data_IF_750571589445
#
_entry.id   IF_750571589445
#
_cell.length_a   1.000
_cell.length_b   1.000
_cell.length_c   1.000
_cell.angle_alpha   90.00
_cell.angle_beta   90.00
_cell.angle_gamma   90.00
#
_symmetry.space_group_name_H-M   'P 1'
#
loop_
_entity.id
_entity.type
_entity.pdbx_description
1 polymer ?
#
# COMPACT_ATOMS: atom_id res chain seq x y z
N UNK A 1 -6.63 -55.12 -41.16
CA UNK A 1 -7.77 -56.12 -40.65
C UNK A 1 -8.13 -55.30 -39.98
N UNK A 2 -9.61 -55.06 -40.51
CA UNK A 2 -10.99 -55.51 -40.25
C UNK A 2 -11.38 -55.55 -38.90
N UNK A 3 -12.57 -53.87 -38.90
CA UNK A 3 -13.95 -54.05 -39.09
C UNK A 3 -14.36 -55.19 -38.31
N UNK A 4 -15.64 -54.44 -37.46
CA UNK A 4 -16.84 -55.22 -37.03
C UNK A 4 -17.47 -54.07 -37.15
N UNK A 5 -18.91 -54.70 -37.44
CA UNK A 5 -20.11 -53.47 -38.05
C UNK A 5 -21.63 -53.92 -37.82
N UNK A 6 -22.39 -53.10 -37.12
CA UNK A 6 -23.41 -53.05 -37.02
C UNK A 6 -24.03 -53.62 -35.75
N UNK A 7 -25.46 -53.33 -35.39
CA UNK A 7 -26.76 -52.55 -36.47
C UNK A 7 -27.06 -51.01 -35.81
N UNK A 8 -27.65 -50.63 -36.87
CA UNK A 8 -28.44 -48.91 -36.67
C UNK A 8 -29.87 -49.28 -35.20
N UNK A 9 -30.19 -49.05 -34.46
CA UNK A 9 -31.57 -48.42 -33.94
C UNK A 9 -31.66 -47.54 -34.08
N UNK A 10 -32.76 -46.69 -34.40
CA UNK A 10 -34.42 -45.77 -34.64
C UNK A 10 -33.70 -44.43 -34.00
N UNK A 11 -33.56 -43.52 -35.04
CA UNK A 11 -33.78 -42.04 -34.21
C UNK A 11 -35.19 -41.78 -33.37
N UNK A 12 -34.77 -41.69 -31.85
CA UNK A 12 -35.48 -41.40 -30.87
C UNK A 12 -35.96 -40.29 -31.38
N UNK A 13 -38.01 -39.45 -31.50
CA UNK A 13 -38.10 -38.55 -31.68
C UNK A 13 -37.94 -37.41 -30.77
N UNK A 14 -37.41 -36.10 -31.59
CA UNK A 14 -37.23 -35.41 -30.31
C UNK A 14 -37.85 -34.34 -29.44
N UNK A 15 -38.36 -34.66 -28.01
CA UNK A 15 -38.86 -34.25 -27.35
C UNK A 15 -38.62 -33.01 -27.52
N UNK A 16 -40.41 -32.55 -27.21
CA UNK A 16 -40.64 -30.85 -27.38
C UNK A 16 -39.48 -30.23 -26.62
N UNK A 17 -39.36 -28.89 -26.86
CA UNK A 17 -38.80 -28.16 -26.38
C UNK A 17 -39.61 -27.27 -25.32
N UNK A 18 -39.14 -27.89 -23.77
CA UNK A 18 -39.80 -27.08 -23.05
C UNK A 18 -39.99 -25.73 -22.83
N UNK A 19 -41.06 -25.04 -22.63
CA UNK A 19 -41.29 -23.61 -22.38
C UNK A 19 -39.71 -23.24 -21.17
N UNK A 20 -39.47 -21.30 -22.01
CA UNK A 20 -38.58 -20.62 -21.55
C UNK A 20 -39.15 -20.09 -19.95
N UNK A 21 -38.76 -20.83 -19.19
CA UNK A 21 -38.87 -19.97 -17.57
C UNK A 21 -39.03 -18.14 -17.78
N UNK A 22 -40.22 -18.29 -16.76
CA UNK A 22 -40.16 -16.88 -16.83
C UNK A 22 -39.17 -16.22 -15.89
N UNK A 23 -39.02 -14.62 -16.81
CA UNK A 23 -37.48 -13.77 -15.88
C UNK A 23 -37.91 -13.44 -15.11
N UNK A 24 -36.91 -14.38 -13.55
CA UNK A 24 -36.61 -13.34 -12.73
C UNK A 24 -36.73 -12.48 -12.14
N UNK A 25 -37.81 -11.50 -11.09
CA UNK A 25 -37.46 -9.99 -10.99
C UNK A 25 -36.45 -9.42 -10.90
N UNK A 26 -36.11 -8.10 -11.45
CA UNK A 26 -34.48 -7.53 -10.61
C UNK A 26 -35.19 -7.01 -9.32
N UNK A 27 -33.73 -7.69 -9.19
CA UNK A 27 -33.83 -7.15 -6.85
C UNK A 27 -33.28 -5.21 -7.22
N UNK A 28 -34.57 -5.08 -6.93
CA UNK A 28 -33.95 -3.29 -6.46
C UNK A 28 -32.80 -3.31 -5.38
N UNK A 29 -31.82 -2.63 -5.81
CA UNK A 29 -30.52 -2.00 -4.97
C UNK A 29 -31.49 -1.55 -4.05
N UNK A 30 -31.52 -1.90 -2.75
CA UNK A 30 -32.12 -0.62 -1.59
C UNK A 30 -30.97 1.02 -1.49
N UNK A 31 -31.67 1.46 -0.90
CA UNK A 31 -31.19 3.12 -0.93
C UNK A 31 -29.51 2.50 -0.45
N UNK A 32 -28.80 3.17 -1.04
CA UNK A 32 -27.18 3.29 -0.21
C UNK A 32 -27.57 3.81 1.37
N UNK A 33 -26.95 2.83 2.12
CA UNK A 33 -26.98 3.95 3.64
C UNK A 33 -26.60 5.50 4.02
N UNK A 34 -26.13 5.94 4.56
CA UNK A 34 -26.01 7.18 5.12
C UNK A 34 -24.63 7.18 5.37
N UNK A 35 -23.74 8.11 4.54
CA UNK A 35 -22.37 8.47 4.92
C UNK A 35 -22.33 8.30 6.06
N UNK A 36 -21.38 6.87 6.93
CA UNK A 36 -21.10 7.17 8.33
C UNK A 36 -20.21 8.21 8.95
N UNK A 37 -19.52 8.43 9.97
CA UNK A 37 -19.55 9.26 10.85
C UNK A 37 -18.09 9.63 9.88
N UNK A 38 -17.65 11.10 9.48
CA UNK A 38 -16.06 11.05 9.34
C UNK A 38 -15.24 10.74 10.02
N UNK A 39 -14.74 9.63 9.83
CA UNK A 39 -13.06 9.53 10.39
C UNK A 39 -12.49 10.12 10.56
N UNK A 40 -11.83 10.62 11.65
CA UNK A 40 -11.09 11.57 11.80
C UNK A 40 -9.68 11.75 11.02
N UNK A 41 -9.50 11.12 9.73
CA UNK A 41 -8.68 10.58 8.70
C UNK A 41 -7.61 9.33 9.46
N UNK A 42 -6.19 9.48 8.92
CA UNK A 42 -5.45 8.61 9.09
C UNK A 42 -4.36 9.09 8.54
N UNK A 43 -3.35 9.07 9.78
CA UNK A 43 -1.96 9.67 9.31
C UNK A 43 -0.94 8.14 9.06
N UNK A 44 0.25 8.64 7.82
CA UNK A 44 1.13 7.66 7.57
C UNK A 44 2.71 8.04 7.09
N UNK A 45 3.41 7.12 6.99
CA UNK A 45 4.57 7.38 5.96
C UNK A 45 4.46 6.75 4.68
N UNK A 46 4.99 7.47 3.68
CA UNK A 46 4.81 7.21 2.10
C UNK A 46 6.83 6.84 2.40
N UNK A 47 7.18 6.25 2.56
CA UNK A 47 8.47 5.27 2.22
C UNK A 47 8.95 5.57 0.89
N UNK A 48 10.07 5.99 0.21
CA UNK A 48 10.67 6.53 -0.79
C UNK A 48 9.76 7.58 -1.89
N UNK A 49 9.32 8.37 -1.51
CA UNK A 49 8.36 9.01 -2.39
C UNK A 49 8.13 10.46 -1.15
N UNK A 50 8.60 11.82 -1.71
CA UNK A 50 8.12 12.87 -1.26
C UNK A 50 7.01 13.57 -1.38
N UNK A 51 5.71 13.23 -2.03
CA UNK A 51 4.73 13.25 -2.35
C UNK A 51 3.89 12.32 -1.71
N UNK A 52 2.45 12.63 -1.56
CA UNK A 52 1.47 11.99 -1.33
C UNK A 52 0.47 11.16 -2.66
N UNK A 53 -0.27 10.58 -2.48
CA UNK A 53 -1.24 9.81 -3.52
C UNK A 53 -2.45 10.97 -4.09
N UNK A 54 -3.08 10.62 -4.40
CA UNK A 54 -5.00 11.48 -5.05
C UNK A 54 -5.27 10.93 -3.68
N UNK A 55 -5.87 11.99 -2.77
CA UNK A 55 -6.89 12.27 -1.99
C UNK A 55 -5.76 11.77 -0.41
N UNK A 56 -4.89 12.33 -0.89
CA UNK A 56 -3.88 12.18 1.06
C UNK A 56 -3.42 13.70 0.64
N UNK A 57 -3.38 14.42 2.05
CA UNK A 57 -2.59 15.51 2.13
C UNK A 57 -1.49 15.51 2.22
N UNK A 58 -0.71 16.28 2.34
CA UNK A 58 0.87 16.38 2.24
C UNK A 58 1.06 17.14 3.94
N UNK A 59 1.65 16.52 4.70
CA UNK A 59 1.83 17.25 5.86
C UNK A 59 2.85 17.69 5.73
N UNK A 60 4.06 16.84 5.31
CA UNK A 60 5.85 17.29 5.58
C UNK A 60 6.17 15.91 4.05
N UNK A 61 7.08 16.78 3.56
CA UNK A 61 8.34 15.65 3.26
C UNK A 61 9.57 15.53 3.87
N UNK A 62 10.36 14.62 3.90
CA UNK A 62 11.91 14.63 4.88
C UNK A 62 12.42 13.09 3.97
N UNK A 63 13.42 12.90 5.32
CA UNK A 63 14.30 11.47 4.92
C UNK A 63 13.93 10.79 5.47
N UNK A 64 14.30 9.27 5.32
CA UNK A 64 14.15 8.29 6.10
C UNK A 64 15.25 8.01 6.93
N UNK A 65 14.73 7.95 8.39
CA UNK A 65 16.05 7.71 9.28
C UNK A 65 15.55 6.61 10.42
N UNK A 66 17.17 6.28 10.73
CA UNK A 66 16.84 4.88 11.93
C UNK A 66 18.52 5.08 12.36
N UNK A 67 19.16 3.80 13.04
CA UNK A 67 20.05 3.63 13.32
C UNK A 67 21.13 3.66 12.45
N UNK A 68 22.30 3.77 13.14
CA UNK A 68 23.27 3.24 12.20
C UNK A 68 23.83 1.76 12.18
N UNK A 69 24.24 1.23 11.39
CA UNK A 69 24.33 -0.45 11.04
C UNK A 69 25.43 -1.31 12.06
N UNK A 70 26.59 -0.35 12.77
CA UNK A 70 26.87 -1.09 13.60
C UNK A 70 27.06 -0.09 15.12
N UNK A 71 25.90 0.49 15.17
CA UNK A 71 25.42 1.08 17.06
C UNK A 71 24.33 -0.09 17.13
N UNK A 72 24.83 -0.45 18.28
CA UNK A 72 24.25 -1.65 19.10
C UNK A 72 23.33 -0.44 20.38
N UNK A 73 21.57 -0.71 20.32
CA UNK A 73 20.35 -0.27 20.97
C UNK A 73 20.37 1.74 20.23
N UNK A 74 18.94 1.42 19.81
CA UNK A 74 18.40 2.34 19.09
C UNK A 74 17.11 2.34 19.32
N UNK A 75 15.68 3.04 18.58
CA UNK A 75 14.80 2.64 18.15
C UNK A 75 14.43 1.85 17.17
N UNK A 76 13.66 0.99 17.21
CA UNK A 76 13.84 -0.42 16.28
C UNK A 76 13.00 0.33 14.90
N UNK A 77 12.21 1.03 15.07
CA UNK A 77 11.20 2.02 13.72
C UNK A 77 12.15 2.88 13.13
N UNK A 78 11.98 2.95 11.95
CA UNK A 78 12.37 3.84 10.78
C UNK A 78 11.63 4.92 10.84
N UNK A 79 12.30 5.88 10.75
CA UNK A 79 10.91 7.41 11.18
C UNK A 79 11.22 8.50 10.00
N UNK A 80 10.39 9.28 9.65
CA UNK A 80 10.66 10.40 8.78
C UNK A 80 11.23 11.61 9.64
N UNK A 81 12.25 11.92 9.10
CA UNK A 81 12.99 13.07 9.44
C UNK A 81 12.23 14.33 8.41
N UNK A 82 11.84 15.73 9.08
CA UNK A 82 11.66 16.69 8.22
C UNK A 82 12.56 17.24 7.63
N UNK A 83 13.03 17.53 6.45
CA UNK A 83 13.90 17.98 5.64
C UNK A 83 14.72 19.21 5.84
N UNK A 84 13.62 20.10 6.55
CA UNK A 84 13.73 21.20 7.14
C UNK A 84 14.81 21.25 8.38
N UNK A 85 15.92 21.87 8.64
CA UNK A 85 16.70 21.80 9.82
C UNK A 85 15.53 22.38 10.97
N UNK A 86 15.59 21.11 12.42
CA UNK A 86 14.83 22.07 13.42
C UNK A 86 15.48 23.58 13.78
N UNK A 87 14.42 24.39 14.09
CA UNK A 87 14.86 25.44 14.68
C UNK A 87 14.97 25.49 15.75
N UNK A 88 14.98 24.71 16.79
CA UNK A 88 16.20 24.85 18.14
C UNK A 88 17.16 23.81 18.31
N UNK A 89 17.90 23.96 17.25
CA UNK A 89 18.84 23.13 17.13
C UNK A 89 19.91 24.20 17.93
N UNK A 90 19.95 24.03 19.44
CA UNK A 90 21.27 25.09 20.46
C UNK A 90 22.26 24.20 20.23
N UNK A 91 23.17 24.75 20.06
CA UNK A 91 25.29 24.26 20.01
C UNK A 91 24.79 25.00 21.60
N UNK A 92 26.36 24.61 22.31
CA UNK A 92 27.00 23.36 21.90
C UNK A 92 26.37 22.25 21.99
N UNK A 93 26.92 20.97 20.96
CA UNK A 93 25.94 19.57 21.42
C UNK A 93 26.03 19.14 22.75
N UNK A 94 25.49 18.53 23.37
CA UNK A 94 25.36 17.92 24.87
C UNK A 94 26.36 17.01 24.93
N UNK A 95 27.79 16.73 25.92
CA UNK A 95 28.43 15.44 26.33
C UNK A 95 27.61 14.44 26.12
N UNK A 96 26.66 14.27 26.32
CA UNK A 96 25.40 12.96 25.80
C UNK A 96 24.71 13.26 24.85
N UNK A 97 24.34 11.62 23.76
CA UNK A 97 23.54 11.77 22.70
C UNK A 97 23.23 11.00 22.01
N UNK A 98 22.02 10.67 21.89
CA UNK A 98 21.67 9.93 20.42
C UNK A 98 21.81 10.00 19.36
N UNK A 99 22.61 9.08 18.78
CA UNK A 99 22.10 9.68 17.24
C UNK A 99 21.10 9.08 16.37
N UNK A 100 20.42 9.45 14.97
CA UNK A 100 19.86 8.99 14.16
C UNK A 100 20.26 9.89 12.89
N UNK A 101 20.28 8.58 12.13
CA UNK A 101 20.70 8.39 10.88
C UNK A 101 19.69 8.78 9.67
N UNK A 102 20.62 9.10 8.53
CA UNK A 102 19.67 8.97 7.43
C UNK A 102 19.58 7.30 7.39
N UNK A 103 18.76 6.97 6.33
CA UNK A 103 18.68 5.85 5.63
C UNK A 103 18.81 6.04 4.29
N UNK A 104 19.51 5.19 3.57
CA UNK A 104 20.57 5.70 2.18
C UNK A 104 20.04 4.37 0.96
N UNK A 105 20.07 4.67 -0.13
CA UNK A 105 20.03 3.12 -0.89
C UNK A 105 21.62 2.98 -0.94
N UNK A 106 21.92 1.45 -1.06
CA UNK A 106 23.09 0.52 -1.27
C UNK A 106 22.95 0.45 -2.33
N UNK A 107 23.69 0.33 -3.35
CA UNK A 107 24.33 -0.30 -4.63
C UNK A 107 23.99 -2.14 -4.59
N UNK A 108 23.13 -2.75 -4.33
CA UNK A 108 22.87 -3.99 -4.60
C UNK A 108 21.91 -4.30 -5.83
N UNK A 109 23.18 -4.55 -6.82
CA UNK A 109 22.55 -5.26 -8.08
C UNK A 109 21.63 -4.10 -8.96
N UNK A 110 22.40 -2.48 -8.72
CA UNK A 110 21.39 -1.63 -9.62
C UNK A 110 19.93 -1.62 -9.76
N UNK A 111 19.55 -1.85 -8.43
CA UNK A 111 18.19 -1.93 -8.23
C UNK A 111 17.24 -0.57 -8.42
N UNK A 112 18.17 0.64 -7.80
CA UNK A 112 17.88 2.07 -8.14
C UNK A 112 19.45 2.43 -8.80
N UNK A 113 19.76 2.02 -9.87
CA UNK A 113 20.43 3.00 -10.99
C UNK A 113 20.89 4.65 -10.58
N UNK A 114 21.96 4.45 -10.38
CA UNK A 114 22.51 6.31 -9.67
C UNK A 114 22.35 6.68 -8.40
N UNK A 115 21.87 5.81 -7.37
CA UNK A 115 21.36 6.04 -6.08
C UNK A 115 22.02 5.98 -5.35
N UNK A 116 23.55 5.21 -5.37
CA UNK A 116 24.16 4.68 -4.27
C UNK A 116 24.50 5.45 -3.66
N UNK A 117 24.19 5.65 -1.91
CA UNK A 117 24.72 6.85 -0.80
C UNK A 117 24.04 7.64 -0.89
N UNK A 118 22.47 7.54 -1.45
CA UNK A 118 21.48 9.05 -1.43
C UNK A 118 20.30 8.34 -0.40
N UNK A 119 20.09 9.18 0.46
CA UNK A 119 18.91 9.06 1.50
C UNK A 119 17.43 8.82 0.94
N UNK A 120 16.90 7.94 1.47
CA UNK A 120 15.66 7.40 1.31
C UNK A 120 14.50 8.24 1.34
N UNK A 121 13.72 9.08 0.32
CA UNK A 121 12.78 9.95 0.50
C UNK A 121 12.08 9.72 1.43
N UNK A 122 10.88 10.11 2.38
CA UNK A 122 9.93 10.13 2.82
C UNK A 122 9.01 11.40 2.82
N UNK A 123 7.37 10.91 2.75
CA UNK A 123 6.08 11.68 2.96
C UNK A 123 5.24 11.70 3.79
N UNK A 124 5.16 12.60 4.61
CA UNK A 124 3.76 12.08 5.82
C UNK A 124 2.88 12.59 5.23
N UNK A 125 1.42 11.80 5.12
CA UNK A 125 0.59 11.79 4.08
C UNK A 125 -0.84 12.16 5.44
N UNK A 126 -1.61 12.75 5.04
CA UNK A 126 -2.51 13.13 5.76
C UNK A 126 -4.23 12.22 4.83
N UNK A 127 -4.61 11.27 5.26
CA UNK A 127 -5.88 10.88 4.48
C UNK A 127 -7.09 10.69 5.15
N UNK A 128 -8.19 12.05 5.08
CA UNK A 128 -9.30 12.20 5.38
C UNK A 128 -10.42 11.57 5.80
N UNK A 129 -10.40 10.13 4.15
CA UNK A 129 -11.22 9.43 3.90
C UNK A 129 -11.23 7.78 4.24
N UNK A 130 -9.73 7.86 5.32
CA UNK A 130 -9.29 6.66 6.05
C UNK A 130 -9.64 6.35 7.10
N UNK A 131 -9.73 5.22 7.79
CA UNK A 131 -9.91 5.22 9.46
C UNK A 131 -9.40 4.02 10.08
N UNK A 132 -8.49 3.17 9.10
CA UNK A 132 -7.54 2.34 9.95
C UNK A 132 -6.27 2.41 8.92
N UNK A 133 -5.15 2.38 9.85
CA UNK A 133 -3.70 2.08 9.42
C UNK A 133 -3.08 1.06 9.93
N UNK A 134 -2.27 0.02 8.45
CA UNK A 134 -1.52 -0.90 8.66
C UNK A 134 -0.06 -0.63 9.31
N UNK A 135 0.03 -0.95 9.95
CA UNK A 135 1.59 -1.01 10.56
C UNK A 135 2.17 -2.04 10.08
N UNK A 136 3.50 -2.35 9.29
CA UNK A 136 3.93 -3.51 9.11
C UNK A 136 6.01 -3.02 10.33
N UNK A 137 6.04 -4.11 11.31
CA UNK A 137 7.16 -3.48 11.61
C UNK A 137 8.50 -4.70 10.77
#
# INVERSE_FOLDING_TARGET
MAMYSFPKTNQGEKGDKGDKGDKGDKCDIGPVGPAGPKSGGVVYTRWGRKSCPAGAELVYEGIAAGGHYEHIGGGADHVCLPAKEPQNMKKPVPPHYSLIYGTEYENVNDIFPGKNNHNVPCAVCYAPNRSTKLMIL
#
